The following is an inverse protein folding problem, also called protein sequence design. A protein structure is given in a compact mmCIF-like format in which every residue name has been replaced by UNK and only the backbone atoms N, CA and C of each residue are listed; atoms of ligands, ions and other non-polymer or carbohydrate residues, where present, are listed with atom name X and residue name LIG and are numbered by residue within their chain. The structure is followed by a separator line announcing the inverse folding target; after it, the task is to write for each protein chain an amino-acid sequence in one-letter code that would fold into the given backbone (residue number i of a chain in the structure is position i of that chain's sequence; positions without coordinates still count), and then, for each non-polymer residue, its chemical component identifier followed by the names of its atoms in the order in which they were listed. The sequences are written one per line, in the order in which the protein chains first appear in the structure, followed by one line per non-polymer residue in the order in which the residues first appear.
data_IF_710573128633
#
_entry.id   IF_710573128633
#
_cell.length_a   1.000
_cell.length_b   1.000
_cell.length_c   1.000
_cell.angle_alpha   90.00
_cell.angle_beta   90.00
_cell.angle_gamma   90.00
#
_symmetry.space_group_name_H-M   'P 1'
#
loop_
_entity.id
_entity.type
_entity.pdbx_description
1 polymer ?
#
# COMPACT_ATOMS: atom_id res chain seq x y z
N UNK A 1 28.49 32.96 -16.12
CA UNK A 1 26.96 32.49 -16.94
C UNK A 1 27.17 30.96 -16.93
N UNK A 2 27.33 30.34 -16.09
CA UNK A 2 27.14 28.74 -15.86
C UNK A 2 26.45 28.05 -15.86
N UNK A 3 26.10 27.83 -17.14
CA UNK A 3 24.96 26.27 -17.98
C UNK A 3 24.95 25.08 -17.14
N UNK A 4 23.72 24.86 -15.99
CA UNK A 4 23.35 23.87 -15.43
C UNK A 4 22.78 23.06 -16.31
N UNK A 5 23.19 21.57 -16.72
CA UNK A 5 23.26 20.66 -17.88
C UNK A 5 22.75 19.80 -17.04
N UNK A 6 21.47 18.88 -18.31
CA UNK A 6 21.24 17.78 -18.10
C UNK A 6 21.58 16.51 -17.24
N UNK A 7 21.74 16.66 -15.54
CA UNK A 7 22.22 15.45 -15.20
C UNK A 7 20.96 14.73 -14.30
N UNK A 8 19.87 14.74 -14.27
CA UNK A 8 18.84 14.72 -12.94
C UNK A 8 18.02 13.61 -13.78
N UNK A 9 17.81 13.28 -14.88
CA UNK A 9 16.55 12.36 -15.51
C UNK A 9 17.32 11.27 -16.14
N UNK A 10 18.77 11.05 -15.84
CA UNK A 10 18.98 9.50 -16.10
C UNK A 10 19.16 8.84 -14.92
N UNK A 11 19.55 9.30 -13.61
CA UNK A 11 19.28 8.80 -12.68
C UNK A 11 17.88 8.33 -12.41
N UNK A 12 16.59 8.78 -12.51
CA UNK A 12 15.56 8.38 -11.80
C UNK A 12 15.10 6.76 -13.43
N UNK A 13 15.53 6.97 -14.26
CA UNK A 13 15.55 5.43 -14.65
C UNK A 13 16.57 4.21 -14.40
N UNK A 14 17.23 4.65 -13.95
CA UNK A 14 18.31 3.78 -13.07
C UNK A 14 18.28 3.59 -11.55
N UNK A 15 16.91 3.01 -11.30
CA UNK A 15 16.09 3.11 -10.05
C UNK A 15 17.33 2.70 -8.61
N UNK A 16 17.64 3.36 -7.61
CA UNK A 16 18.64 3.65 -6.80
C UNK A 16 18.63 2.34 -6.02
N UNK A 17 19.26 1.14 -6.57
CA UNK A 17 19.72 0.20 -5.95
C UNK A 17 20.67 0.97 -5.37
N UNK A 18 20.31 1.25 -3.95
CA UNK A 18 21.53 1.14 -3.09
C UNK A 18 21.94 0.06 -2.27
N UNK A 19 23.03 -0.96 -3.54
CA UNK A 19 23.37 -1.99 -2.86
C UNK A 19 24.67 -1.95 -2.06
N UNK A 20 24.68 -0.37 -1.62
CA UNK A 20 25.97 -0.60 -0.39
C UNK A 20 25.49 -0.98 0.78
N UNK A 21 24.47 -0.95 1.36
CA UNK A 21 24.42 -2.28 2.48
C UNK A 21 24.52 -3.59 2.60
N UNK A 22 24.06 -3.99 1.35
CA UNK A 22 24.76 -5.74 1.25
C UNK A 22 26.13 -5.89 0.90
N UNK A 23 26.34 -5.17 0.61
CA UNK A 23 28.32 -4.98 0.54
C UNK A 23 28.74 -5.18 1.93
N UNK A 24 29.03 -4.00 2.55
CA UNK A 24 29.46 -3.55 3.65
C UNK A 24 29.51 -3.97 5.04
N UNK A 25 29.35 -5.33 5.16
CA UNK A 25 30.01 -6.24 6.11
C UNK A 25 30.78 -7.44 5.74
N UNK A 26 31.97 -6.14 5.38
CA UNK A 26 33.24 -6.90 5.59
C UNK A 26 33.52 -8.13 5.14
N UNK A 27 33.80 -8.62 3.45
CA UNK A 27 34.50 -9.25 2.71
C UNK A 27 34.95 -8.97 1.59
N UNK A 28 35.92 -8.67 1.22
CA UNK A 28 36.69 -8.28 -0.37
C UNK A 28 36.16 -9.52 -1.00
N UNK A 29 34.92 -9.68 -1.63
CA UNK A 29 35.09 -11.25 -2.41
C UNK A 29 34.59 -10.43 -3.86
N UNK A 30 36.04 -10.54 -4.54
CA UNK A 30 36.15 -10.42 -5.85
C UNK A 30 35.00 -11.49 -6.91
N UNK A 31 34.18 -11.11 -7.72
CA UNK A 31 33.66 -11.75 -8.47
C UNK A 31 34.57 -13.21 -8.73
N UNK A 32 34.31 -14.32 -9.20
CA UNK A 32 34.74 -15.26 -9.22
C UNK A 32 33.65 -16.10 -10.66
N UNK A 33 34.44 -16.75 -11.56
CA UNK A 33 34.04 -17.28 -12.31
C UNK A 33 33.73 -18.64 -12.36
N UNK A 34 32.48 -19.11 -12.41
CA UNK A 34 32.11 -20.20 -11.71
C UNK A 34 30.95 -21.12 -13.49
N UNK A 35 31.27 -22.27 -13.33
CA UNK A 35 30.69 -23.10 -14.49
C UNK A 35 28.92 -22.90 -14.11
N UNK A 36 28.89 -22.83 -15.03
CA UNK A 36 26.60 -22.77 -14.85
C UNK A 36 26.19 -23.92 -14.94
N UNK A 37 26.59 -25.33 -14.77
CA UNK A 37 26.18 -26.23 -14.74
C UNK A 37 26.99 -27.09 -12.73
N UNK A 38 27.05 -26.05 -12.35
CA UNK A 38 27.71 -25.90 -11.08
C UNK A 38 26.30 -25.69 -9.77
N UNK A 39 25.48 -24.69 -10.97
CA UNK A 39 24.72 -23.68 -10.10
C UNK A 39 23.24 -24.34 -9.69
N UNK A 40 22.93 -24.35 -8.60
CA UNK A 40 21.23 -24.66 -8.75
C UNK A 40 20.66 -24.08 -8.07
N UNK A 41 19.48 -23.81 -8.45
CA UNK A 41 18.26 -23.30 -8.23
C UNK A 41 17.70 -22.96 -6.79
N UNK A 42 17.57 -22.08 -6.43
CA UNK A 42 16.53 -22.10 -5.27
C UNK A 42 15.16 -22.47 -5.23
N UNK A 43 14.96 -23.59 -5.09
CA UNK A 43 13.61 -24.19 -5.18
C UNK A 43 12.55 -23.31 -3.91
N UNK A 44 12.48 -22.68 -3.41
CA UNK A 44 12.17 -21.83 -2.77
C UNK A 44 11.32 -19.89 -2.61
N UNK A 45 12.39 -20.40 -4.43
CA UNK A 45 12.04 -18.66 -4.84
C UNK A 45 10.73 -18.70 -5.65
N UNK A 46 9.64 -17.75 -5.03
CA UNK A 46 8.32 -17.36 -5.12
C UNK A 46 8.25 -17.38 -6.64
N UNK A 47 9.22 -16.57 -7.35
CA UNK A 47 9.05 -16.00 -8.55
C UNK A 47 8.68 -17.59 -9.50
N UNK A 48 7.55 -17.73 -9.88
CA UNK A 48 7.57 -19.02 -10.95
C UNK A 48 7.34 -18.41 -12.35
N UNK A 49 6.09 -17.56 -12.72
CA UNK A 49 6.17 -16.68 -13.98
C UNK A 49 7.29 -15.90 -14.32
N UNK A 50 8.01 -15.96 -15.52
CA UNK A 50 8.75 -15.03 -16.15
C UNK A 50 8.35 -15.10 -17.26
N UNK A 51 8.43 -13.15 -17.66
CA UNK A 51 7.50 -12.97 -18.81
C UNK A 51 9.12 -13.57 -20.22
N UNK A 52 8.30 -14.09 -20.71
CA UNK A 52 9.72 -15.06 -21.79
C UNK A 52 9.76 -13.53 -22.65
N UNK A 53 9.64 -12.67 -22.93
CA UNK A 53 9.84 -12.22 -24.00
C UNK A 53 11.22 -10.74 -23.30
N UNK A 54 10.20 -10.53 -21.56
CA UNK A 54 11.80 -9.77 -21.04
C UNK A 54 13.01 -10.72 -20.76
N UNK A 55 12.86 -11.83 -20.23
CA UNK A 55 13.54 -12.97 -20.21
C UNK A 55 14.75 -13.17 -21.43
N UNK A 56 14.48 -13.22 -22.93
CA UNK A 56 14.91 -13.08 -23.88
C UNK A 56 16.31 -11.84 -24.47
N UNK A 57 15.23 -10.80 -24.00
CA UNK A 57 16.02 -9.11 -24.25
C UNK A 57 17.18 -9.56 -23.08
N UNK A 58 16.81 -9.74 -22.22
CA UNK A 58 18.37 -9.88 -21.34
C UNK A 58 18.66 -11.00 -21.75
N UNK A 59 18.72 -11.97 -22.35
CA UNK A 59 19.63 -12.71 -22.92
C UNK A 59 20.78 -12.06 -24.03
N UNK A 60 19.95 -11.59 -24.75
CA UNK A 60 20.56 -11.00 -26.10
C UNK A 60 21.61 -9.91 -25.24
N UNK A 61 21.17 -9.13 -24.66
CA UNK A 61 21.55 -8.14 -23.68
C UNK A 61 23.15 -8.61 -23.00
N UNK A 62 23.05 -9.50 -21.62
CA UNK A 62 23.84 -10.88 -21.50
C UNK A 62 25.04 -11.42 -22.85
N UNK A 63 24.66 -11.75 -23.84
CA UNK A 63 25.39 -12.42 -24.87
C UNK A 63 25.89 -11.31 -25.48
N UNK A 64 25.83 -9.80 -25.56
CA UNK A 64 26.66 -9.12 -26.05
C UNK A 64 27.69 -8.46 -25.06
N UNK A 65 27.01 -7.99 -23.70
CA UNK A 65 27.94 -7.45 -22.66
C UNK A 65 28.63 -8.01 -21.88
N UNK A 66 27.86 -9.34 -21.20
CA UNK A 66 28.37 -10.51 -20.35
C UNK A 66 27.17 -10.04 -19.15
N UNK A 67 27.78 -10.71 -18.14
CA UNK A 67 26.90 -9.92 -16.77
C UNK A 67 27.65 -9.40 -15.91
N UNK A 68 27.09 -7.87 -16.20
CA UNK A 68 27.65 -6.73 -15.57
C UNK A 68 27.73 -7.01 -14.01
N UNK A 69 26.50 -7.65 -13.59
CA UNK A 69 26.26 -7.60 -11.95
C UNK A 69 26.32 -9.21 -11.86
N UNK A 70 27.30 -9.52 -10.62
CA UNK A 70 27.73 -10.86 -10.11
C UNK A 70 26.10 -11.31 -9.75
N UNK A 71 25.98 -12.37 -9.44
CA UNK A 71 24.87 -13.56 -8.89
C UNK A 71 25.73 -13.76 -7.55
N UNK A 72 24.94 -13.60 -6.64
CA UNK A 72 25.23 -14.00 -5.22
C UNK A 72 24.63 -15.30 -5.07
N UNK A 73 25.79 -16.73 -4.49
CA UNK A 73 25.72 -18.02 -4.18
C UNK A 73 26.46 -18.43 -2.82
N UNK A 74 25.79 -19.28 -2.68
CA UNK A 74 26.14 -20.19 -1.22
C UNK A 74 26.89 -21.83 -2.06
N UNK A 75 27.74 -21.91 -0.70
CA UNK A 75 27.98 -23.12 -1.24
C UNK A 75 27.04 -24.17 -0.73
N UNK A 76 26.87 -24.98 -1.27
CA UNK A 76 26.83 -26.59 -0.92
C UNK A 76 27.34 -28.05 -1.54
N UNK A 77 27.85 -28.20 -0.37
CA UNK A 77 28.81 -29.55 -0.94
C UNK A 77 29.46 -28.83 -2.19
N UNK A 78 29.57 -29.54 -3.21
CA UNK A 78 30.32 -29.33 -4.64
C UNK A 78 29.66 -28.48 -4.94
N UNK A 79 28.65 -28.32 -4.90
CA UNK A 79 27.57 -26.90 -5.44
C UNK A 79 27.44 -25.65 -5.45
N UNK A 80 26.76 -24.88 -5.85
CA UNK A 80 26.16 -23.71 -5.30
C UNK A 80 25.14 -23.19 -5.50
N UNK A 81 24.49 -22.87 -4.62
CA UNK A 81 22.92 -22.37 -4.79
C UNK A 81 22.93 -20.87 -4.91
N UNK A 82 21.71 -20.68 -5.62
CA UNK A 82 21.61 -19.34 -6.33
C UNK A 82 20.91 -18.99 -5.18
N UNK A 83 21.32 -17.78 -4.25
CA UNK A 83 20.77 -16.96 -3.42
C UNK A 83 19.87 -15.59 -4.25
N UNK A 84 20.52 -14.90 -5.28
CA UNK A 84 20.35 -13.55 -5.56
C UNK A 84 20.48 -13.60 -7.26
N UNK A 85 19.70 -13.35 -8.36
CA UNK A 85 19.87 -13.07 -9.62
C UNK A 85 19.48 -14.35 -10.70
N UNK A 86 19.05 -14.87 -9.77
CA UNK A 86 17.96 -16.11 -10.98
C UNK A 86 17.99 -15.67 -12.29
N UNK A 87 17.10 -14.60 -12.54
CA UNK A 87 16.90 -13.64 -13.87
C UNK A 87 17.90 -13.84 -14.62
N UNK A 88 19.17 -13.69 -14.09
CA UNK A 88 20.39 -13.27 -15.26
C UNK A 88 20.91 -15.05 -15.12
N UNK A 89 20.88 -15.97 -14.02
CA UNK A 89 21.13 -17.28 -14.18
C UNK A 89 20.66 -17.70 -15.70
N UNK A 90 18.97 -17.66 -15.53
CA UNK A 90 18.09 -18.11 -16.83
C UNK A 90 18.89 -17.28 -17.76
N UNK A 91 18.72 -16.33 -17.95
CA UNK A 91 19.07 -15.60 -18.94
C UNK A 91 20.49 -16.15 -19.91
N UNK A 92 21.51 -16.18 -19.10
CA UNK A 92 22.80 -16.12 -19.05
C UNK A 92 22.76 -18.13 -19.79
N UNK A 93 22.28 -19.13 -19.19
CA UNK A 93 21.60 -20.19 -19.80
C UNK A 93 20.99 -20.23 -21.32
N UNK A 94 20.30 -19.05 -21.25
CA UNK A 94 19.33 -19.15 -22.95
C UNK A 94 20.41 -18.37 -24.24
N UNK A 95 21.61 -17.21 -22.96
CA UNK A 95 22.42 -16.94 -24.39
C UNK A 95 23.86 -17.86 -24.12
N UNK A 96 23.69 -18.90 -24.07
CA UNK A 96 24.71 -20.17 -24.01
C UNK A 96 25.75 -19.81 -23.14
N UNK A 97 26.37 -19.31 -22.36
CA UNK A 97 27.42 -18.95 -21.59
C UNK A 97 27.86 -20.18 -20.41
N UNK A 98 28.80 -20.50 -20.92
CA UNK A 98 30.12 -21.52 -19.89
C UNK A 98 29.82 -21.31 -18.33
N UNK A 99 30.45 -20.27 -18.72
CA UNK A 99 30.63 -19.05 -16.92
C UNK A 99 29.86 -18.12 -16.66
N UNK A 100 29.53 -18.24 -15.01
CA UNK A 100 29.06 -16.39 -15.05
C UNK A 100 29.71 -16.37 -13.84
N UNK A 101 29.52 -14.84 -13.62
CA UNK A 101 30.42 -14.01 -12.09
C UNK A 101 29.62 -14.36 -11.24
N UNK A 102 30.28 -14.88 -10.20
CA UNK A 102 29.17 -15.12 -8.81
C UNK A 102 30.35 -14.53 -7.15
N UNK A 103 29.51 -14.08 -6.51
CA UNK A 103 30.10 -13.61 -5.46
C UNK A 103 29.33 -14.94 -4.61
N UNK A 104 30.71 -15.82 -3.76
CA UNK A 104 30.08 -16.76 -2.65
C UNK A 104 30.52 -16.26 -1.53
N UNK A 105 29.34 -16.40 -0.68
CA UNK A 105 28.53 -16.39 0.60
C UNK A 105 28.68 -17.36 1.29
N UNK A 106 29.02 -17.29 2.57
CA UNK A 106 28.89 -18.69 3.60
C UNK A 106 27.38 -18.33 4.31
N UNK A 107 26.28 -18.43 3.58
CA UNK A 107 25.39 -18.61 4.38
C UNK A 107 24.51 -19.45 4.65
N UNK A 108 23.83 -20.17 5.81
CA UNK A 108 22.71 -20.69 6.47
C UNK A 108 21.53 -21.11 5.07
N UNK A 109 21.01 -21.82 5.88
CA UNK A 109 19.23 -22.01 5.45
C UNK A 109 18.26 -21.19 5.32
N UNK A 110 18.55 -20.70 7.03
CA UNK A 110 17.65 -19.52 7.54
C UNK A 110 18.26 -18.34 6.49
N UNK A 111 19.45 -17.84 6.87
CA UNK A 111 19.66 -16.70 6.13
C UNK A 111 19.41 -16.25 4.21
N UNK A 112 20.06 -17.93 3.16
CA UNK A 112 19.10 -17.94 2.24
C UNK A 112 17.56 -17.46 1.82
N UNK A 113 16.44 -18.39 2.86
CA UNK A 113 15.53 -17.82 3.08
C UNK A 113 15.03 -16.85 3.87
N UNK A 114 15.58 -15.79 4.31
CA UNK A 114 15.72 -14.55 5.10
C UNK A 114 15.81 -13.72 3.84
N UNK A 115 16.78 -13.48 3.12
CA UNK A 115 17.29 -12.72 1.97
C UNK A 115 15.96 -13.15 0.82
N UNK A 116 15.32 -14.14 0.46
CA UNK A 116 14.57 -14.96 -0.23
C UNK A 116 13.03 -13.97 -0.67
N UNK A 117 12.55 -13.57 1.12
CA UNK A 117 11.62 -13.39 1.07
C UNK A 117 12.00 -11.51 1.26
N UNK A 118 12.90 -11.06 1.93
CA UNK A 118 13.16 -9.94 2.00
C UNK A 118 13.46 -9.36 0.13
N UNK A 119 13.94 -10.19 -0.55
CA UNK A 119 13.62 -9.67 -2.18
C UNK A 119 12.35 -9.87 -2.38
N UNK A 120 11.77 -11.05 -2.26
CA UNK A 120 10.17 -10.85 -2.44
C UNK A 120 9.23 -9.68 -2.23
N UNK A 121 9.48 -9.10 -0.71
CA UNK A 121 8.69 -7.92 -0.11
C UNK A 121 9.03 -6.58 -0.91
N UNK A 122 10.04 -6.45 -1.70
CA UNK A 122 10.60 -5.61 -2.42
C UNK A 122 10.43 -5.41 -3.54
N UNK A 123 9.40 -6.28 -4.17
CA UNK A 123 8.62 -5.79 -5.25
C UNK A 123 7.44 -5.35 -5.31
N UNK A 124 7.27 -3.99 -6.62
CA UNK A 124 6.60 -3.33 -6.70
C UNK A 124 4.91 -3.69 -6.76
N UNK A 125 4.37 -5.16 -6.96
CA UNK A 125 3.42 -5.38 -7.25
C UNK A 125 2.65 -6.75 -6.37
N UNK A 126 3.30 -6.19 -4.74
CA UNK A 126 2.41 -7.60 -3.94
C UNK A 126 1.50 -7.41 -3.53
N UNK A 127 0.47 -7.99 -3.14
CA UNK A 127 -0.75 -7.92 -2.51
C UNK A 127 -0.39 -7.13 -1.13
N UNK A 128 -0.86 -6.61 -0.57
CA UNK A 128 -1.23 -6.21 0.53
C UNK A 128 -1.02 -7.47 1.99
N UNK A 129 -2.06 -8.30 1.69
CA UNK A 129 -2.07 -9.40 2.51
C UNK A 129 -0.60 -10.65 2.51
N UNK A 130 0.12 -10.48 1.14
CA UNK A 130 1.31 -11.46 0.92
C UNK A 130 2.16 -10.49 1.85
N UNK A 131 2.22 -9.26 1.45
CA UNK A 131 3.10 -8.50 2.22
C UNK A 131 3.11 -8.78 4.06
N UNK A 132 1.73 -8.29 3.92
CA UNK A 132 1.76 -8.66 5.64
C UNK A 132 2.02 -10.14 6.31
N UNK A 133 1.81 -11.62 5.40
CA UNK A 133 2.14 -12.67 5.96
C UNK A 133 3.39 -12.89 5.70
N UNK A 134 4.24 -12.38 4.47
CA UNK A 134 6.11 -12.57 4.23
C UNK A 134 6.48 -11.82 6.13
N UNK A 135 6.20 -10.18 6.20
CA UNK A 135 6.49 -9.89 7.62
C UNK A 135 6.54 -10.45 8.42
N UNK A 136 5.51 -10.98 8.80
CA UNK A 136 4.75 -12.17 9.71
C UNK A 136 5.70 -13.32 10.19
N UNK A 137 5.94 -13.91 8.85
CA UNK A 137 7.13 -14.74 8.79
C UNK A 137 8.62 -14.76 8.89
N UNK A 138 9.68 -13.47 9.06
CA UNK A 138 10.43 -12.56 9.08
C UNK A 138 10.28 -12.72 10.50
N UNK A 139 9.46 -11.46 11.41
CA UNK A 139 9.91 -11.96 12.56
C UNK A 139 9.24 -13.17 13.41
N UNK A 140 8.85 -14.00 13.10
CA UNK A 140 7.85 -15.53 13.95
C UNK A 140 9.39 -16.35 13.80
N UNK A 141 9.66 -16.59 12.29
CA UNK A 141 10.77 -17.51 12.03
C UNK A 141 12.18 -17.01 11.67
N UNK A 142 12.70 -15.50 11.83
CA UNK A 142 13.83 -15.06 11.49
C UNK A 142 14.28 -14.20 12.87
N UNK A 143 13.24 -13.94 14.01
CA UNK A 143 13.49 -13.22 15.33
C UNK A 143 13.78 -12.11 14.60
N UNK A 144 13.38 -11.23 13.31
CA UNK A 144 13.69 -10.06 13.31
C UNK A 144 12.71 -9.24 13.72
N UNK A 145 12.65 -7.58 14.25
CA UNK A 145 12.48 -6.32 14.82
C UNK A 145 11.40 -5.98 13.47
N UNK A 146 10.43 -5.45 13.53
CA UNK A 146 9.58 -4.47 12.82
C UNK A 146 10.73 -3.51 11.72
N UNK A 147 11.70 -2.49 13.03
CA UNK A 147 12.56 -1.99 12.39
C UNK A 147 14.05 -2.36 11.60
N UNK A 148 14.37 -3.54 12.03
CA UNK A 148 14.83 -4.40 11.13
C UNK A 148 14.74 -4.79 9.75
N UNK A 149 12.94 -5.50 9.83
CA UNK A 149 12.22 -5.45 8.62
C UNK A 149 12.54 -3.85 7.68
N UNK A 150 11.77 -2.75 8.42
CA UNK A 150 11.86 -1.56 7.53
C UNK A 150 13.37 -1.24 7.25
N UNK A 151 13.81 -1.24 7.82
CA UNK A 151 15.51 -1.04 7.57
C UNK A 151 15.90 -1.22 6.14
N UNK A 152 16.16 -2.87 5.74
CA UNK A 152 16.10 -4.01 4.88
C UNK A 152 15.50 -3.78 3.81
N UNK A 153 13.83 -3.78 4.13
CA UNK A 153 13.07 -3.44 2.88
C UNK A 153 13.24 -1.57 2.35
N UNK A 154 13.95 -0.63 2.72
CA UNK A 154 14.11 0.52 2.82
C UNK A 154 12.51 1.33 3.16
N UNK A 155 11.65 0.61 3.60
CA UNK A 155 10.10 1.47 4.00
C UNK A 155 9.89 2.00 5.79
N UNK A 156 9.23 2.44 5.89
CA UNK A 156 9.11 2.99 7.42
C UNK A 156 8.63 2.29 8.25
N UNK A 157 9.24 1.85 9.53
CA UNK A 157 8.51 1.32 10.79
C UNK A 157 7.22 1.28 10.67
N UNK A 158 6.05 2.55 10.63
CA UNK A 158 4.85 2.77 10.95
C UNK A 158 3.93 2.01 9.35
N UNK A 159 4.68 1.73 8.16
CA UNK A 159 4.20 1.16 7.19
C UNK A 159 4.40 -0.45 7.73
N UNK A 160 5.17 -0.90 7.94
CA UNK A 160 5.44 -2.31 8.64
C UNK A 160 4.07 -2.61 9.27
N UNK A 161 4.43 -2.17 10.30
CA UNK A 161 3.50 -2.02 12.05
C UNK A 161 1.55 -2.24 10.80
N UNK A 162 1.41 -0.98 10.07
CA UNK A 162 0.14 -1.22 9.46
C UNK A 162 -0.15 -2.48 8.57
N UNK A 163 1.07 -2.85 7.78
CA UNK A 163 0.43 -3.70 7.17
C UNK A 163 0.36 -5.30 8.15
N UNK A 164 1.13 -5.61 8.91
CA UNK A 164 0.71 -6.72 9.79
C UNK A 164 -0.67 -6.37 10.29
N UNK A 165 -0.86 -5.66 10.55
CA UNK A 165 -2.44 -4.92 11.25
C UNK A 165 -3.55 -6.04 10.19
N UNK A 166 -3.32 -5.74 9.09
CA UNK A 166 -4.48 -6.39 7.82
C UNK A 166 -4.23 -8.07 8.24
N UNK A 167 -3.87 -8.56 9.31
CA UNK A 167 -3.91 -10.13 9.45
C UNK A 167 -4.60 -10.20 10.64
N UNK A 168 -4.92 -9.01 11.09
CA UNK A 168 -5.94 -8.47 12.65
C UNK A 168 -7.92 -8.99 11.96
N UNK A 169 -8.05 -8.37 10.82
CA UNK A 169 -9.49 -8.61 9.99
C UNK A 169 -10.39 -10.01 9.95
N UNK A 170 -11.02 -9.90 9.23
CA UNK A 170 -11.83 -11.15 9.70
C UNK A 170 -11.64 -12.08 7.81
N UNK A 171 -11.39 -13.21 8.06
CA UNK A 171 -11.04 -13.66 6.98
C UNK A 171 -11.55 -13.85 5.89
N UNK A 172 -13.16 -13.58 5.73
CA UNK A 172 -13.66 -12.95 4.77
C UNK A 172 -13.28 -11.51 4.26
N UNK A 173 -13.02 -10.65 4.83
CA UNK A 173 -12.33 -9.22 4.80
C UNK A 173 -11.17 -9.22 3.72
N UNK A 174 -10.38 -10.35 4.45
CA UNK A 174 -8.78 -10.72 4.22
C UNK A 174 -8.88 -11.07 2.75
N UNK A 175 -9.80 -11.82 2.32
CA UNK A 175 -10.16 -12.61 0.28
C UNK A 175 -10.51 -11.46 0.12
N UNK A 176 -11.43 -10.17 0.70
CA UNK A 176 -11.54 -9.32 -0.47
C UNK A 176 -10.19 -8.52 -0.31
N UNK A 177 -9.30 -8.10 -0.04
CA UNK A 177 -8.31 -7.82 -0.33
C UNK A 177 -7.16 -8.51 -0.93
N UNK A 178 -7.41 -9.58 -0.75
CA UNK A 178 -6.27 -10.86 -1.88
C UNK A 178 -6.84 -10.60 -3.08
N UNK A 179 -8.45 -10.73 -3.00
CA UNK A 179 -8.78 -10.58 -4.55
C UNK A 179 -8.89 -8.97 -5.04
N UNK A 180 -8.09 -8.06 -4.69
CA UNK A 180 -7.95 -6.58 -4.92
C UNK A 180 -9.57 -6.23 -4.93
N UNK A 181 -10.66 -6.36 -4.05
CA UNK A 181 -11.85 -6.11 -4.15
C UNK A 181 -12.32 -4.42 -2.95
N UNK A 182 -10.67 -4.88 -2.18
CA UNK A 182 -10.74 -3.77 -1.52
C UNK A 182 -9.14 -3.27 -1.55
N UNK A 183 -8.92 -2.31 -1.36
CA UNK A 183 -7.34 -1.73 -1.11
C UNK A 183 -7.11 -1.61 0.11
N UNK A 184 -5.91 -1.58 0.32
CA UNK A 184 -5.29 -1.79 1.70
C UNK A 184 -5.71 -0.25 2.82
N UNK A 185 -5.77 0.77 1.64
CA UNK A 185 -6.71 1.77 2.60
C UNK A 185 -8.28 1.40 3.11
N UNK A 186 -8.65 0.68 2.33
CA UNK A 186 -10.09 -0.16 2.93
C UNK A 186 -9.87 -0.55 4.18
N UNK A 187 -8.89 -1.40 3.63
CA UNK A 187 -8.87 -2.05 4.87
C UNK A 187 -8.54 -2.27 6.35
N UNK A 188 -7.66 -0.86 6.00
CA UNK A 188 -6.91 -0.24 7.25
C UNK A 188 -8.00 0.84 8.18
N UNK A 189 -9.08 1.24 7.50
CA UNK A 189 -10.03 1.99 7.75
C UNK A 189 -11.04 0.88 8.81
N UNK A 190 -11.19 -0.27 8.26
CA UNK A 190 -12.01 -1.84 9.37
C UNK A 190 -11.21 -1.91 10.06
N UNK A 191 -10.10 -1.97 10.73
CA UNK A 191 -9.22 -2.59 11.58
C UNK A 191 -9.78 -2.11 12.88
N UNK A 192 -10.21 -1.22 12.92
CA UNK A 192 -10.71 -0.28 13.93
C UNK A 192 -11.73 -1.06 14.18
N UNK A 193 -12.21 -1.96 13.73
CA UNK A 193 -14.09 -2.90 13.91
C UNK A 193 -13.78 -3.71 14.95
N UNK A 194 -13.78 -4.19 16.19
CA UNK A 194 -13.44 -5.22 16.99
C UNK A 194 -14.59 -5.96 16.38
N UNK A 195 -15.79 -6.20 16.19
CA UNK A 195 -17.06 -6.77 15.67
C UNK A 195 -16.60 -7.29 14.54
N UNK A 196 -16.34 -8.50 13.83
CA UNK A 196 -16.51 -9.46 12.92
C UNK A 196 -17.28 -9.24 12.33
N UNK A 197 -18.34 -9.36 12.42
CA UNK A 197 -19.47 -9.07 12.08
C UNK A 197 -19.90 -7.93 11.03
N UNK A 198 -19.87 -7.21 11.75
CA UNK A 198 -19.77 -5.55 11.45
C UNK A 198 -18.78 -4.86 10.85
N UNK A 199 -17.58 -5.65 10.54
CA UNK A 199 -16.25 -5.17 9.73
C UNK A 199 -16.96 -5.92 8.13
N UNK A 200 -17.26 -7.15 8.59
CA UNK A 200 -17.91 -7.94 7.25
C UNK A 200 -18.86 -7.04 6.37
N UNK A 201 -19.99 -6.52 6.83
CA UNK A 201 -21.14 -6.23 6.50
C UNK A 201 -20.33 -4.82 5.57
N UNK A 202 -19.95 -3.81 6.54
CA UNK A 202 -18.98 -2.82 6.04
C UNK A 202 -18.23 -2.60 4.99
N UNK A 203 -17.70 -4.01 4.49
CA UNK A 203 -16.92 -4.26 3.88
C UNK A 203 -17.26 -4.66 2.81
N UNK A 204 -18.28 -5.27 2.23
CA UNK A 204 -19.35 -5.89 1.56
C UNK A 204 -19.94 -4.41 1.32
N UNK A 205 -20.56 -3.64 1.70
CA UNK A 205 -21.19 -2.27 1.27
C UNK A 205 -20.05 -1.78 0.75
N UNK A 206 -18.69 -1.45 1.12
CA UNK A 206 -17.50 -0.84 0.56
C UNK A 206 -17.70 -1.46 -0.78
N UNK A 207 -17.45 -2.76 -1.12
CA UNK A 207 -17.26 -3.46 -2.46
C UNK A 207 -18.56 -3.01 -3.35
N UNK A 208 -19.97 -3.06 -2.70
CA UNK A 208 -21.29 -3.27 -3.65
C UNK A 208 -21.34 -1.80 -3.89
N UNK A 209 -21.49 -0.43 -3.01
CA UNK A 209 -21.55 0.47 -3.60
C UNK A 209 -20.56 1.50 -4.05
N UNK A 210 -19.26 0.72 -4.10
CA UNK A 210 -18.35 1.89 -4.62
C UNK A 210 -17.56 2.89 -3.68
N UNK A 211 -17.40 2.37 -2.15
CA UNK A 211 -17.22 3.67 -1.49
C UNK A 211 -15.66 3.97 -1.45
N UNK A 212 -15.58 5.47 -1.01
CA UNK A 212 -14.34 5.74 -1.13
C UNK A 212 -13.50 5.22 0.62
N UNK A 213 -12.40 5.42 0.63
CA UNK A 213 -11.52 5.34 2.05
C UNK A 213 -12.42 6.15 2.71
N UNK A 214 -12.55 7.45 2.59
CA UNK A 214 -12.92 8.63 3.60
C UNK A 214 -14.35 8.06 3.79
N UNK A 215 -15.57 7.55 3.34
CA UNK A 215 -16.47 7.49 3.65
C UNK A 215 -16.48 6.22 4.70
N UNK A 216 -16.33 5.15 4.48
CA UNK A 216 -15.54 4.24 5.03
C UNK A 216 -15.46 4.51 6.77
N UNK A 217 -14.06 5.50 6.44
CA UNK A 217 -13.53 6.36 8.13
C UNK A 217 -14.79 6.72 8.59
N UNK A 218 -15.66 7.38 7.53
CA UNK A 218 -16.57 8.16 9.01
C UNK A 218 -17.80 6.99 9.08
N UNK A 219 -17.68 6.12 8.50
CA UNK A 219 -18.85 5.20 8.73
C UNK A 219 -18.21 4.17 10.17
N UNK A 220 -16.90 4.19 9.48
CA UNK A 220 -16.47 3.47 11.34
C UNK A 220 -16.68 4.44 12.38
N UNK A 221 -16.12 5.56 12.35
CA UNK A 221 -15.90 6.71 13.14
C UNK A 221 -17.71 6.81 14.40
N UNK A 222 -18.53 6.74 13.00
CA UNK A 222 -19.96 7.11 13.48
C UNK A 222 -20.54 5.41 14.44
N UNK A 223 -19.66 4.56 14.04
CA UNK A 223 -19.92 3.35 14.56
C UNK A 223 -19.09 2.98 16.17
N UNK A 224 -18.09 3.19 16.15
CA UNK A 224 -16.89 3.70 17.44
C UNK A 224 -17.30 5.04 18.53
N UNK A 225 -18.07 5.83 17.66
CA UNK A 225 -18.66 7.01 18.59
C UNK A 225 -19.80 7.15 18.01
N UNK A 226 -21.20 6.45 19.26
CA UNK A 226 -22.43 6.52 18.60
C UNK A 226 -23.09 7.42 19.46
N UNK A 227 -22.22 8.50 20.57
CA UNK A 227 -22.70 9.53 21.58
C UNK A 227 -22.36 10.89 20.20
N UNK A 228 -22.16 10.68 18.98
CA UNK A 228 -21.95 11.89 18.09
C UNK A 228 -23.22 11.75 17.14
N UNK A 229 -24.02 10.51 16.93
CA UNK A 229 -25.36 11.25 17.05
C UNK A 229 -26.56 11.39 17.98
N UNK A 230 -25.86 13.03 17.83
CA UNK A 230 -27.03 13.94 18.15
C UNK A 230 -27.91 13.83 16.63
N UNK A 231 -28.26 12.99 16.81
CA UNK A 231 -29.70 12.31 15.84
C UNK A 231 -30.24 14.01 15.83
N UNK A 232 -29.86 14.30 14.78
CA UNK A 232 -30.87 15.43 14.04
C UNK A 232 -32.33 14.45 13.96
N UNK A 233 -32.54 14.65 14.87
CA UNK A 233 -34.17 14.21 15.49
C UNK A 233 -34.44 15.82 14.42
N UNK A 234 -35.12 15.58 13.49
CA UNK A 234 -35.99 16.39 13.05
C UNK A 234 -37.31 15.93 14.68
N UNK A 235 -37.25 16.60 15.49
CA UNK A 235 -38.03 16.86 16.41
C UNK A 235 -39.12 17.26 15.29
N UNK A 236 -40.33 16.48 15.55
CA UNK A 236 -41.14 17.25 15.02
C UNK A 236 -41.58 18.64 14.89
N UNK A 237 -41.56 19.71 14.30
CA UNK A 237 -41.34 20.92 14.80
C UNK A 237 -42.93 20.96 14.64
N UNK A 238 -43.10 21.71 15.48
CA UNK A 238 -44.85 21.74 16.15
C UNK A 238 -45.40 22.31 14.87
N UNK A 239 -46.61 22.45 14.93
CA UNK A 239 -47.57 23.09 13.34
C UNK A 239 -47.42 24.36 13.70
N UNK A 240 -46.96 24.90 14.51
CA UNK A 240 -46.94 26.47 14.44
C UNK A 240 -45.47 26.83 14.16
N UNK A 241 -44.43 26.16 14.28
CA UNK A 241 -42.83 26.45 13.48
C UNK A 241 -43.05 26.29 11.87
N UNK A 242 -44.01 25.11 11.56
CA UNK A 242 -43.94 24.96 10.31
C UNK A 242 -44.68 25.85 9.34
N UNK A 243 -45.93 26.26 10.01
CA UNK A 243 -46.87 27.61 9.62
C UNK A 243 -45.87 28.65 9.38
N UNK A 244 -45.38 29.02 10.41
CA UNK A 244 -44.24 30.16 10.56
C UNK A 244 -43.27 29.92 9.74
N UNK A 245 -42.45 29.02 9.66
CA UNK A 245 -41.69 28.52 8.43
C UNK A 245 -41.81 28.80 6.85
N UNK A 246 -43.13 28.50 6.91
CA UNK A 246 -43.88 28.66 5.54
C UNK A 246 -44.06 30.16 5.48
N UNK A 247 -44.81 30.52 5.95
CA UNK A 247 -44.68 32.22 5.74
C UNK A 247 -43.74 33.15 5.82
N UNK A 248 -42.59 32.42 6.39
CA UNK A 248 -41.36 33.42 5.99
C UNK A 248 -40.93 32.97 4.82
N UNK A 249 -40.94 32.08 4.45
CA UNK A 249 -40.67 31.31 3.01
C UNK A 249 -41.22 32.08 2.06
N UNK A 250 -42.32 32.51 1.97
CA UNK A 250 -43.29 33.19 1.39
C UNK A 250 -42.65 34.78 1.29
N UNK A 251 -42.79 35.21 2.48
CA UNK A 251 -42.39 36.60 2.66
C UNK A 251 -40.74 36.74 2.25
N UNK A 252 -39.97 35.82 2.18
CA UNK A 252 -38.37 36.01 1.92
C UNK A 252 -38.34 35.81 -0.36
N UNK A 253 -39.38 34.79 0.01
CA UNK A 253 -39.23 34.08 -1.29
C UNK A 253 -37.82 33.40 -1.44
N UNK A 254 -37.62 32.84 -0.35
CA UNK A 254 -36.25 32.58 -0.63
C UNK A 254 -36.08 30.79 0.64
N UNK A 255 -35.28 29.60 0.47
CA UNK A 255 -35.43 28.79 1.70
C UNK A 255 -35.02 29.44 3.12
N UNK A 256 -35.78 29.18 4.01
CA UNK A 256 -35.44 29.28 5.54
C UNK A 256 -35.91 28.38 6.17
N UNK A 257 -34.56 28.15 6.86
CA UNK A 257 -34.70 26.80 7.72
C UNK A 257 -34.94 26.89 9.20
N UNK A 258 -35.50 26.87 9.91
CA UNK A 258 -35.83 27.05 11.57
C UNK A 258 -35.29 25.58 12.28
N UNK A 259 -34.40 26.17 13.03
CA UNK A 259 -33.37 24.85 13.98
C UNK A 259 -34.08 25.66 15.27
N UNK A 260 -34.65 24.62 15.96
CA UNK A 260 -34.85 24.51 17.74
C UNK A 260 -35.86 24.44 17.80
N UNK A 261 -36.88 24.77 18.63
CA UNK A 261 -38.14 24.54 19.29
C UNK A 261 -38.90 26.26 20.02
N UNK A 262 -40.13 26.00 20.54
CA UNK A 262 -40.80 27.04 20.31
C UNK A 262 -40.46 28.13 21.64
N UNK A 263 -39.25 27.65 22.60
CA UNK A 263 -38.56 28.46 23.39
C UNK A 263 -37.10 28.78 22.83
N UNK A 264 -36.45 27.89 22.01
CA UNK A 264 -34.94 28.70 21.89
C UNK A 264 -34.32 28.16 20.27
N UNK A 265 -34.16 28.89 19.25
CA UNK A 265 -33.91 28.59 18.16
C UNK A 265 -33.32 29.64 17.15
N UNK A 266 -32.70 29.24 16.01
CA UNK A 266 -32.05 29.65 15.06
C UNK A 266 -32.51 29.90 13.79
N UNK A 267 -33.09 31.04 13.16
CA UNK A 267 -33.49 30.90 11.35
C UNK A 267 -32.17 31.33 10.79
N UNK A 268 -32.04 30.29 9.42
CA UNK A 268 -31.38 30.57 8.39
C UNK A 268 -32.05 30.84 7.42
N UNK A 269 -31.90 31.57 6.67
CA UNK A 269 -32.57 32.47 5.62
C UNK A 269 -30.96 32.17 4.35
N UNK A 270 -31.50 31.50 3.37
CA UNK A 270 -30.68 31.28 2.17
C UNK A 270 -30.52 32.77 1.81
N UNK A 271 -29.24 32.34 0.90
CA UNK A 271 -29.79 33.62 -0.52
C UNK A 271 -28.54 33.41 -1.35
N UNK A 272 -28.60 33.34 -2.41
CA UNK A 272 -27.88 33.34 -3.98
C UNK A 272 -27.48 33.93 -4.14
N UNK A 273 -27.56 35.40 -4.76
CA UNK A 273 -26.73 36.20 -5.31
C UNK A 273 -27.21 37.91 -4.26
N UNK A 274 -26.73 38.70 -4.35
CA UNK A 274 -26.32 40.14 -3.94
C UNK A 274 -28.00 40.61 -3.97
N UNK A 275 -28.97 40.77 -5.03
CA UNK A 275 -30.59 41.18 -5.36
C UNK A 275 -31.01 40.39 -4.09
N UNK A 276 -30.79 39.05 -4.01
CA UNK A 276 -31.72 38.53 -2.84
C UNK A 276 -31.46 38.85 -1.51
N UNK A 277 -30.36 38.74 -1.18
CA UNK A 277 -29.28 39.43 0.27
C UNK A 277 -30.23 41.14 0.27
N UNK A 278 -30.32 42.04 -0.60
CA UNK A 278 -30.91 43.15 -0.55
C UNK A 278 -31.91 43.11 0.04
N UNK A 279 -32.86 42.23 -0.67
CA UNK A 279 -34.48 42.37 -0.61
C UNK A 279 -34.54 41.81 0.68
N UNK A 280 -33.79 40.70 1.17
CA UNK A 280 -33.79 40.58 2.51
C UNK A 280 -33.72 41.33 3.54
N UNK A 281 -32.62 42.35 3.69
CA UNK A 281 -32.46 43.32 4.38
C UNK A 281 -33.63 44.43 3.78
N UNK A 282 -33.98 44.57 3.10
CA UNK A 282 -35.36 45.76 2.79
C UNK A 282 -36.54 45.34 3.36
N UNK A 283 -36.85 43.90 3.54
CA UNK A 283 -37.96 43.61 4.18
C UNK A 283 -37.71 43.21 5.91
N UNK A 284 -36.31 42.83 6.43
CA UNK A 284 -36.57 43.21 7.34
C UNK A 284 -36.12 44.37 8.72
N UNK A 285 -35.53 45.51 7.47
CA UNK A 285 -35.74 46.63 8.07
C UNK A 285 -36.88 47.60 8.03
N UNK A 286 -38.09 47.19 7.42
CA UNK A 286 -39.31 47.92 7.32
C UNK A 286 -40.15 47.74 8.56
#
# INVERSE_FOLDING_TARGET
MVKKGLGRGLDSLFGDYKEEDVVNNGIDSNPIDIDISLLDRNQNQPRKNFDEKALSELAESIKTYGIIQPLVVTKRNNRYLIVAGERRFRAAKLAGLKTVPVIIKDMDDQEVREIALVENLQRENLNPIESAKAIQELIQKHNLTQEQIADKIGKSRPLIANTLRLLTLSPEVIKLVESNKLSAGHARALISIENKDIQLKIAELAVKANLSVRDIEKYVKEILNPKNEKHKHVKEQSLEIKDFTRKMQERFNTKVTILGNDKKGRIIIDYYNPDELQKIYDTIMK
#
